data_IF_729462985254
#
_entry.id   IF_729462985254
#
_cell.length_a   1.000
_cell.length_b   1.000
_cell.length_c   1.000
_cell.angle_alpha   90.00
_cell.angle_beta   90.00
_cell.angle_gamma   90.00
#
_symmetry.space_group_name_H-M   'P 1'
#
loop_
_entity.id
_entity.type
_entity.pdbx_description
1 polymer ?
#
# COMPACT_ATOMS: atom_id res chain seq x y z
N UNK A 1 13.23 -20.26 -22.91
CA UNK A 1 12.93 -19.54 -21.97
C UNK A 1 14.11 -19.52 -20.86
N UNK A 2 14.20 -18.38 -20.21
CA UNK A 2 15.01 -18.03 -18.92
C UNK A 2 14.15 -17.89 -17.90
N UNK A 3 14.68 -18.57 -16.56
CA UNK A 3 13.50 -18.03 -15.72
C UNK A 3 14.32 -17.26 -14.58
N UNK A 4 14.14 -16.53 -13.62
CA UNK A 4 14.32 -16.61 -12.64
C UNK A 4 13.69 -16.62 -11.34
N UNK A 5 13.83 -17.40 -10.06
CA UNK A 5 13.16 -17.55 -8.61
C UNK A 5 13.27 -16.64 -7.71
N UNK A 6 12.67 -16.19 -7.30
CA UNK A 6 12.53 -15.60 -5.85
C UNK A 6 11.50 -16.22 -4.74
N UNK A 7 12.20 -17.05 -3.79
CA UNK A 7 11.25 -17.31 -2.44
C UNK A 7 10.79 -16.65 -2.51
N UNK A 8 9.56 -17.54 -1.60
CA UNK A 8 8.79 -16.81 -0.61
C UNK A 8 8.44 -17.53 0.56
N UNK A 9 8.21 -16.91 1.72
CA UNK A 9 7.92 -17.73 2.96
C UNK A 9 6.73 -18.73 3.29
N UNK A 10 6.02 -18.47 2.27
CA UNK A 10 4.37 -19.52 1.87
C UNK A 10 4.03 -19.63 0.96
N UNK A 11 5.01 -19.76 -0.03
CA UNK A 11 4.98 -20.47 -1.11
C UNK A 11 6.39 -21.31 -1.45
N UNK A 12 6.19 -22.58 -1.39
CA UNK A 12 7.24 -23.47 -1.39
C UNK A 12 7.71 -23.28 -2.79
N UNK A 13 7.63 -22.99 -3.73
CA UNK A 13 8.44 -22.91 -4.73
C UNK A 13 7.67 -21.61 -5.62
N UNK A 14 8.30 -20.40 -5.81
CA UNK A 14 8.26 -19.64 -6.67
C UNK A 14 8.73 -19.65 -7.88
N UNK A 15 8.44 -19.70 -8.85
CA UNK A 15 8.57 -19.65 -10.66
C UNK A 15 8.62 -18.01 -10.95
N UNK A 16 9.65 -17.04 -11.06
CA UNK A 16 9.79 -15.71 -11.50
C UNK A 16 9.49 -16.22 -13.04
N UNK A 17 8.38 -16.13 -13.80
CA UNK A 17 8.17 -16.73 -15.43
C UNK A 17 7.74 -15.32 -15.82
N UNK A 18 9.19 -14.87 -16.54
CA UNK A 18 8.40 -13.75 -17.30
C UNK A 18 8.39 -14.29 -18.76
N UNK A 19 6.70 -14.33 -19.05
CA UNK A 19 6.19 -14.76 -20.07
C UNK A 19 5.60 -13.28 -21.13
N UNK A 20 6.07 -13.37 -21.87
CA UNK A 20 5.91 -12.80 -23.01
C UNK A 20 4.56 -13.16 -24.07
N UNK A 21 3.91 -13.75 -23.36
CA UNK A 21 2.82 -14.58 -23.99
C UNK A 21 1.68 -13.80 -23.11
N UNK A 22 0.45 -13.29 -23.91
CA UNK A 22 -1.06 -13.21 -23.34
C UNK A 22 -1.61 -13.46 -22.32
N UNK A 23 -1.31 -14.12 -21.21
CA UNK A 23 -2.19 -14.42 -19.93
C UNK A 23 -2.46 -13.35 -19.20
N UNK A 24 -4.21 -12.87 -19.20
CA UNK A 24 -4.78 -12.18 -18.60
C UNK A 24 -3.95 -11.98 -17.15
N UNK A 25 -3.32 -10.91 -16.67
CA UNK A 25 -2.25 -11.36 -15.48
C UNK A 25 -3.53 -10.14 -14.86
N UNK A 26 -3.76 -10.52 -13.93
CA UNK A 26 -5.21 -9.69 -13.17
C UNK A 26 -4.66 -8.52 -12.14
N UNK A 27 -3.61 -8.46 -11.92
CA UNK A 27 -3.22 -6.89 -11.05
C UNK A 27 -1.79 -6.27 -12.37
N UNK A 28 -1.86 -4.69 -11.68
CA UNK A 28 -0.84 -4.37 -11.88
C UNK A 28 0.08 -3.04 -11.01
N UNK A 29 1.04 -2.40 -11.17
CA UNK A 29 1.90 -1.61 -10.27
C UNK A 29 1.06 -0.25 -11.26
N UNK A 30 1.46 1.03 -10.63
CA UNK A 30 1.33 1.99 -11.24
C UNK A 30 2.27 2.24 -11.79
N UNK A 31 2.33 3.21 -13.40
CA UNK A 31 3.15 3.26 -14.53
C UNK A 31 4.52 4.11 -13.58
N UNK A 32 5.75 3.65 -13.81
CA UNK A 32 6.84 4.22 -13.50
C UNK A 32 7.81 4.53 -14.37
N UNK A 33 7.94 6.42 -14.53
CA UNK A 33 9.05 6.91 -15.61
C UNK A 33 10.01 6.50 -14.50
N UNK A 34 11.41 6.67 -14.74
CA UNK A 34 12.64 6.65 -14.70
C UNK A 34 13.57 6.54 -15.81
N UNK A 35 14.31 8.08 -15.56
CA UNK A 35 15.24 8.82 -17.34
C UNK A 35 14.40 8.44 -18.14
N UNK A 36 13.09 8.75 -18.46
CA UNK A 36 12.41 8.61 -19.59
C UNK A 36 12.43 7.42 -20.18
N UNK A 37 12.49 6.39 -19.47
CA UNK A 37 11.82 4.68 -19.52
C UNK A 37 10.43 4.33 -18.72
N UNK A 38 9.25 4.80 -18.91
CA UNK A 38 8.46 3.51 -18.60
C UNK A 38 8.71 2.38 -18.11
N UNK A 39 8.24 2.01 -16.82
CA UNK A 39 7.99 0.69 -16.71
C UNK A 39 6.46 0.33 -16.02
N UNK A 40 6.16 -0.86 -16.23
CA UNK A 40 4.70 -1.52 -15.83
C UNK A 40 4.95 -2.84 -15.43
N UNK A 41 4.93 -3.34 -14.20
CA UNK A 41 4.85 -4.53 -13.76
C UNK A 41 3.59 -5.30 -13.71
N UNK A 42 3.06 -6.43 -14.25
CA UNK A 42 1.86 -6.93 -13.55
C UNK A 42 2.42 -8.30 -13.93
N UNK A 43 1.28 -8.88 -12.76
CA UNK A 43 1.40 -10.21 -12.07
C UNK A 43 0.20 -10.76 -12.07
N UNK A 44 0.61 -11.73 -11.49
CA UNK A 44 -0.52 -13.64 -11.53
C UNK A 44 -0.01 -14.31 -9.89
N UNK A 45 -0.59 -14.56 -9.08
CA UNK A 45 -0.22 -15.15 -7.84
C UNK A 45 -1.15 -16.61 -8.25
N UNK A 46 -0.50 -17.89 -8.43
CA UNK A 46 -0.90 -19.12 -8.08
C UNK A 46 -0.66 -19.99 -6.93
N UNK A 47 -1.82 -19.73 -6.16
CA UNK A 47 -1.57 -20.53 -4.79
C UNK A 47 -1.86 -22.16 -4.92
N UNK A 48 -1.89 -22.78 -6.17
CA UNK A 48 -1.84 -23.85 -6.14
C UNK A 48 -0.77 -24.75 -6.60
N UNK A 49 -0.04 -23.51 -7.43
CA UNK A 49 1.48 -23.71 -8.09
C UNK A 49 2.66 -23.28 -6.86
N UNK A 50 2.14 -22.53 -5.71
CA UNK A 50 3.21 -21.55 -5.10
C UNK A 50 3.65 -21.09 -5.67
N UNK A 51 3.33 -20.15 -6.57
CA UNK A 51 4.19 -19.44 -7.62
C UNK A 51 3.78 -17.79 -7.56
N UNK A 52 4.40 -17.15 -8.20
CA UNK A 52 4.04 -15.62 -8.86
C UNK A 52 4.44 -15.73 -10.04
N UNK A 53 3.38 -15.46 -11.48
CA UNK A 53 4.08 -15.07 -12.69
C UNK A 53 4.08 -13.49 -12.69
N UNK A 54 5.20 -12.92 -13.40
CA UNK A 54 5.18 -11.61 -13.66
C UNK A 54 5.94 -11.13 -15.08
N UNK A 55 5.26 -10.05 -15.55
CA UNK A 55 5.01 -9.36 -16.96
C UNK A 55 5.78 -7.98 -16.59
N UNK A 56 6.94 -7.52 -17.22
CA UNK A 56 6.97 -6.38 -16.97
C UNK A 56 7.17 -5.81 -19.00
N UNK A 57 6.35 -4.48 -19.09
CA UNK A 57 6.30 -3.64 -20.01
C UNK A 57 7.35 -2.56 -19.79
N UNK A 58 8.51 -2.56 -20.63
CA UNK A 58 9.22 -1.23 -20.90
C UNK A 58 8.94 -0.50 -21.92
N UNK A 59 8.82 0.78 -22.15
CA UNK A 59 8.67 1.53 -23.12
C UNK A 59 9.53 2.97 -22.88
N UNK A 60 9.67 4.12 -24.21
CA UNK A 60 10.36 4.71 -23.85
C UNK A 60 11.51 4.96 -24.06
N UNK A 61 12.74 5.65 -23.31
CA UNK A 61 14.06 5.40 -23.79
C UNK A 61 14.81 3.95 -23.90
N UNK A 62 15.06 3.00 -24.81
CA UNK A 62 15.78 1.57 -24.55
C UNK A 62 16.54 1.91 -23.22
N UNK A 63 16.57 0.51 -22.99
CA UNK A 63 17.84 0.31 -21.70
C UNK A 63 18.62 -1.25 -22.05
N UNK A 64 19.88 -0.85 -21.73
CA UNK A 64 20.69 -2.16 -21.96
C UNK A 64 20.75 -2.76 -20.94
N UNK A 65 20.00 -3.06 -20.02
CA UNK A 65 19.84 -4.31 -18.96
C UNK A 65 18.56 -3.59 -18.14
N UNK A 66 17.54 -4.09 -17.15
CA UNK A 66 16.83 -4.08 -16.70
C UNK A 66 16.68 -5.13 -15.07
N UNK A 67 16.46 -4.46 -13.96
CA UNK A 67 16.68 -5.37 -12.80
C UNK A 67 15.20 -5.07 -11.99
N UNK A 68 14.71 -5.58 -11.20
CA UNK A 68 13.79 -6.59 -10.71
C UNK A 68 13.52 -7.44 -9.22
N UNK A 69 13.07 -6.77 -8.83
CA UNK A 69 13.43 -7.62 -7.05
C UNK A 69 12.64 -6.90 -6.30
N UNK A 70 12.37 -7.58 -4.67
CA UNK A 70 11.12 -7.36 -3.84
C UNK A 70 12.04 -7.09 -2.25
N UNK A 71 11.89 -6.33 -1.86
CA UNK A 71 12.22 -5.82 -0.41
C UNK A 71 11.59 -5.31 0.46
N UNK A 72 11.37 -6.13 1.53
CA UNK A 72 10.37 -6.11 2.67
C UNK A 72 11.07 -4.18 3.11
N UNK A 73 12.35 -4.26 3.16
CA UNK A 73 11.64 -2.61 3.92
C UNK A 73 12.37 -1.31 2.79
N UNK A 74 12.05 -1.68 1.59
CA UNK A 74 12.52 -0.76 0.36
C UNK A 74 14.06 -0.94 0.23
N UNK A 75 14.73 -1.08 1.20
CA UNK A 75 16.34 -1.23 1.25
C UNK A 75 17.12 -2.25 -0.44
N UNK A 76 18.27 -1.60 -0.97
CA UNK A 76 18.60 -2.35 -1.81
C UNK A 76 19.59 -3.34 -1.63
N UNK A 77 20.51 -3.60 0.10
CA UNK A 77 20.99 -4.04 0.87
C UNK A 77 19.85 -5.72 0.81
N UNK A 78 20.71 -6.82 0.81
CA UNK A 78 19.65 -7.85 1.22
C UNK A 78 18.52 -7.94 0.92
N UNK A 79 18.07 -7.56 -0.58
CA UNK A 79 17.15 -7.81 -1.35
C UNK A 79 17.08 -8.94 -2.57
N UNK A 80 15.86 -9.76 -3.22
CA UNK A 80 16.16 -10.17 -4.02
C UNK A 80 16.11 -9.56 -5.37
N UNK A 81 17.26 -10.02 -6.50
CA UNK A 81 16.92 -9.20 -7.63
C UNK A 81 17.34 -10.55 -8.57
N UNK A 82 16.65 -10.26 -9.95
CA UNK A 82 16.27 -10.59 -11.33
C UNK A 82 17.22 -9.95 -12.06
N UNK A 83 18.38 -9.63 -13.14
CA UNK A 83 18.79 -9.07 -13.45
C UNK A 83 18.61 -9.33 -14.81
N UNK A 84 18.16 -8.51 -16.22
CA UNK A 84 17.27 -8.84 -17.32
C UNK A 84 18.93 -8.34 -18.02
N UNK A 85 19.12 -9.03 -19.07
CA UNK A 85 20.19 -7.90 -20.11
C UNK A 85 19.93 -8.90 -21.21
N UNK A 86 20.49 -8.71 -22.66
CA UNK A 86 20.91 -9.26 -23.52
C UNK A 86 21.54 -10.55 -23.76
N UNK A 87 22.32 -10.91 -22.71
CA UNK A 87 23.59 -11.73 -22.00
C UNK A 87 22.97 -12.87 -21.57
N UNK A 88 20.76 -12.76 -21.38
CA UNK A 88 20.44 -13.64 -20.11
C UNK A 88 19.96 -12.65 -19.10
N UNK A 89 19.65 -13.82 -17.98
CA UNK A 89 18.88 -13.47 -16.91
C UNK A 89 20.13 -14.10 -15.69
N UNK A 90 20.23 -13.08 -15.00
CA UNK A 90 21.09 -13.28 -13.92
C UNK A 90 20.40 -12.89 -12.09
N UNK A 91 20.39 -13.81 -11.37
CA UNK A 91 20.10 -13.88 -10.23
C UNK A 91 21.23 -13.19 -9.16
N UNK A 92 20.68 -12.45 -8.58
CA UNK A 92 21.76 -11.40 -7.66
C UNK A 92 21.92 -11.42 -6.25
N UNK A 93 21.19 -12.46 -5.77
CA UNK A 93 20.58 -12.65 -4.35
C UNK A 93 19.34 -13.48 -4.00
N UNK A 94 19.32 -14.46 -3.25
CA UNK A 94 18.21 -14.94 -2.44
C UNK A 94 17.65 -14.47 -0.83
N UNK A 95 16.31 -14.14 -0.96
CA UNK A 95 16.66 -13.79 0.52
C UNK A 95 14.95 -13.83 0.74
N UNK A 96 14.44 -13.67 2.07
CA UNK A 96 12.76 -14.53 1.74
C UNK A 96 11.89 -13.21 1.75
N UNK A 97 10.95 -13.08 0.86
CA UNK A 97 9.53 -12.40 1.27
C UNK A 97 8.81 -12.85 2.27
N UNK A 98 7.77 -12.08 2.54
CA UNK A 98 6.99 -12.18 4.25
C UNK A 98 5.63 -12.03 3.94
N UNK A 99 4.65 -12.20 4.66
CA UNK A 99 2.79 -11.30 4.41
C UNK A 99 3.27 -9.68 4.44
N UNK A 100 2.71 -9.17 3.52
CA UNK A 100 2.45 -7.61 3.38
C UNK A 100 2.70 -7.02 2.22
N UNK A 101 2.88 -5.75 2.23
CA UNK A 101 2.99 -4.85 1.12
C UNK A 101 4.35 -5.53 0.50
N UNK A 102 4.49 -6.04 -0.83
CA UNK A 102 5.60 -6.18 -1.39
C UNK A 102 6.15 -4.91 -1.80
N UNK A 103 7.52 -4.25 -1.96
CA UNK A 103 8.07 -3.28 -2.30
C UNK A 103 8.33 -3.64 -3.54
N UNK A 104 8.52 -3.57 -4.67
CA UNK A 104 9.39 -3.79 -5.82
C UNK A 104 10.47 -2.90 -6.31
N UNK A 105 11.51 -3.56 -6.23
CA UNK A 105 12.82 -2.36 -6.30
C UNK A 105 12.93 -2.72 -7.76
N UNK A 106 13.43 -1.87 -8.49
CA UNK A 106 13.36 -1.76 -9.95
C UNK A 106 14.69 -0.44 -10.32
N UNK A 107 15.89 -1.04 -11.10
CA UNK A 107 16.71 -0.30 -11.48
C UNK A 107 16.69 -0.70 -13.05
N UNK A 108 17.48 0.30 -13.64
CA UNK A 108 17.79 0.43 -15.39
C UNK A 108 19.03 1.11 -15.67
N UNK A 109 20.02 0.08 -16.26
CA UNK A 109 21.01 0.74 -16.68
C UNK A 109 20.92 1.18 -18.49
N UNK A 110 21.80 2.10 -18.69
CA UNK A 110 21.83 2.55 -19.63
C UNK A 110 23.06 2.06 -20.97
N UNK A 111 24.34 1.68 -19.76
CA UNK A 111 25.51 1.35 -20.51
C UNK A 111 25.89 -0.37 -19.90
N UNK A 112 26.90 -0.54 -19.74
CA UNK A 112 27.42 -1.75 -19.42
C UNK A 112 28.30 -1.37 -17.99
N UNK A 113 26.89 -0.99 -16.97
CA UNK A 113 27.71 -0.64 -15.25
C UNK A 113 28.31 -1.94 -14.53
N UNK A 114 29.46 -2.04 -14.31
CA UNK A 114 29.66 -2.93 -13.85
C UNK A 114 29.23 -3.40 -11.94
N UNK A 115 29.14 -2.35 -11.35
CA UNK A 115 28.80 -2.49 -10.17
C UNK A 115 27.25 -1.97 -9.81
N UNK A 116 26.44 -2.37 -9.13
CA UNK A 116 24.82 -2.15 -8.86
C UNK A 116 24.74 -0.48 -7.82
N UNK A 117 25.87 -0.26 -7.24
CA UNK A 117 26.07 1.12 -6.98
C UNK A 117 26.81 2.36 -7.95
N UNK A 118 26.72 2.02 -9.29
CA UNK A 118 27.13 2.68 -9.97
C UNK A 118 26.37 3.82 -10.26
N UNK A 119 26.53 5.29 -10.10
CA UNK A 119 25.75 6.39 -10.06
C UNK A 119 25.25 6.58 -10.97
N UNK A 120 25.43 6.07 -12.66
CA UNK A 120 24.59 5.98 -13.55
C UNK A 120 23.34 4.99 -13.79
N UNK A 121 23.38 4.27 -12.59
CA UNK A 121 21.86 3.11 -12.54
C UNK A 121 20.90 4.37 -12.27
N UNK A 122 20.04 4.27 -12.62
CA UNK A 122 18.66 4.82 -12.14
C UNK A 122 18.20 3.60 -11.78
N UNK A 123 17.17 4.22 -9.87
CA UNK A 123 16.84 3.29 -9.56
C UNK A 123 15.44 4.30 -8.69
N UNK A 124 14.31 2.92 -8.64
CA UNK A 124 12.94 3.46 -8.11
C UNK A 124 12.20 2.07 -7.21
N UNK A 125 11.76 2.45 -6.07
CA UNK A 125 10.43 1.73 -5.50
C UNK A 125 8.79 2.03 -5.90
N UNK A 126 8.73 0.61 -6.70
CA UNK A 126 7.44 0.40 -7.33
C UNK A 126 6.60 -0.15 -6.42
N UNK A 127 5.24 0.46 -5.39
CA UNK A 127 4.54 -0.30 -4.64
C UNK A 127 3.79 -1.24 -5.58
N UNK A 128 3.43 -2.76 -4.77
CA UNK A 128 2.38 -3.64 -5.15
C UNK A 128 1.92 -4.34 -4.13
N UNK A 129 0.70 -5.03 -3.77
CA UNK A 129 0.05 -5.78 -3.33
C UNK A 129 0.44 -7.24 -4.24
N UNK A 130 1.50 -7.60 -3.62
CA UNK A 130 1.78 -9.02 -4.52
C UNK A 130 0.57 -10.08 -3.83
N UNK A 131 0.43 -10.42 -2.76
CA UNK A 131 -0.96 -11.01 -2.34
C UNK A 131 -2.38 -10.19 -1.91
N UNK A 132 -3.03 -10.49 -2.35
CA UNK A 132 -4.72 -10.23 -1.36
C UNK A 132 -5.35 -11.29 -1.39
N UNK A 133 -5.37 -11.74 -0.44
CA UNK A 133 -7.06 -12.65 -0.46
C UNK A 133 -7.92 -12.46 -0.79
N UNK A 134 -8.49 -13.16 -1.95
CA UNK A 134 -9.94 -12.29 -2.92
C UNK A 134 -10.79 -12.14 -1.24
N UNK A 135 -11.08 -11.09 -1.21
CA UNK A 135 -12.48 -10.86 -0.40
C UNK A 135 -13.17 -11.45 -0.90
N UNK A 136 -13.84 -12.64 0.01
CA UNK A 136 -15.37 -13.04 -0.34
C UNK A 136 -15.86 -11.75 -0.34
N UNK A 137 -16.22 -11.54 -1.49
CA UNK A 137 -17.77 -10.57 -1.32
C UNK A 137 -18.49 -10.81 -0.63
N UNK A 138 -18.45 -10.12 0.26
CA UNK A 138 -19.91 -10.25 1.54
C UNK A 138 -21.07 -9.85 0.44
N UNK A 139 -21.77 -10.77 -0.14
CA UNK A 139 -23.24 -10.72 -0.57
C UNK A 139 -24.17 -9.94 0.75
N UNK A 140 -23.76 -9.07 0.77
CA UNK A 140 -24.88 -8.46 1.88
C UNK A 140 -26.25 -7.76 1.08
N UNK A 141 -27.10 -8.43 1.41
CA UNK A 141 -28.24 -8.56 0.52
C UNK A 141 -28.62 -7.01 0.20
N UNK A 142 -28.96 -6.84 -1.48
CA UNK A 142 -29.42 -5.30 -2.03
C UNK A 142 -30.02 -4.42 -1.45
N UNK A 143 -30.94 -5.01 -0.41
CA UNK A 143 -31.52 -4.20 0.64
C UNK A 143 -31.66 -3.34 1.31
N UNK A 144 -30.10 -3.75 2.02
CA UNK A 144 -29.95 -2.63 3.32
C UNK A 144 -29.50 -1.32 2.56
N UNK A 145 -30.09 -0.35 3.25
CA UNK A 145 -29.62 1.27 2.75
C UNK A 145 -28.71 1.45 3.33
N UNK A 146 -27.57 1.60 2.79
CA UNK A 146 -25.59 1.94 2.81
C UNK A 146 -25.49 3.22 2.86
N UNK A 147 -25.21 3.47 3.53
CA UNK A 147 -24.59 5.48 3.96
C UNK A 147 -23.28 5.31 3.86
N UNK A 148 -22.45 6.51 3.40
CA UNK A 148 -20.78 5.97 3.28
C UNK A 148 -20.59 8.17 3.70
N UNK A 149 -19.71 8.08 4.34
CA UNK A 149 -19.45 9.27 5.29
C UNK A 149 -17.70 8.90 4.53
N UNK A 150 -17.04 10.28 4.87
CA UNK A 150 -15.31 10.50 4.56
C UNK A 150 -14.75 11.39 5.67
N UNK A 151 -13.97 11.12 5.99
CA UNK A 151 -12.85 11.66 7.48
C UNK A 151 -11.87 12.11 6.48
N UNK A 152 -11.36 13.42 6.34
CA UNK A 152 -10.40 13.58 5.65
C UNK A 152 -9.91 14.71 7.10
N UNK A 153 -8.27 15.24 6.46
CA UNK A 153 -7.41 16.37 7.94
C UNK A 153 -7.46 17.51 6.11
N UNK A 154 -7.33 18.53 6.56
CA UNK A 154 -7.19 19.45 5.54
C UNK A 154 -6.33 19.66 4.77
N UNK A 155 -6.25 20.45 3.58
CA UNK A 155 -4.68 20.16 3.08
C UNK A 155 -3.30 20.91 3.51
N UNK A 156 -2.72 20.00 4.75
CA UNK A 156 -1.81 20.46 5.44
C UNK A 156 -0.61 20.33 5.01
N UNK A 157 0.60 21.27 5.05
CA UNK A 157 2.62 20.67 5.00
C UNK A 157 2.50 19.81 6.08
N UNK A 158 2.80 18.49 5.43
CA UNK A 158 3.81 17.98 6.37
C UNK A 158 4.86 18.44 6.77
N UNK A 159 4.78 18.47 8.07
CA UNK A 159 6.22 19.00 8.93
C UNK A 159 7.37 18.79 8.53
N UNK A 160 8.30 18.81 8.70
CA UNK A 160 9.96 18.37 8.13
C UNK A 160 10.47 17.82 9.68
N UNK A 161 10.40 16.65 10.13
CA UNK A 161 10.51 15.75 10.72
C UNK A 161 10.69 14.74 10.51
N UNK A 162 11.18 13.61 11.44
CA UNK A 162 11.43 12.14 10.92
C UNK A 162 10.16 11.45 10.75
N UNK A 163 9.20 11.94 12.03
CA UNK A 163 7.87 11.39 12.62
C UNK A 163 6.92 12.32 12.77
N UNK A 164 5.71 12.25 11.68
CA UNK A 164 4.69 13.56 12.20
C UNK A 164 3.80 12.77 12.68
N UNK A 165 3.10 12.87 13.47
CA UNK A 165 1.90 12.23 14.14
C UNK A 165 0.94 13.39 13.68
N UNK A 166 -0.20 13.23 12.95
CA UNK A 166 -1.49 14.50 12.94
C UNK A 166 -2.62 13.99 13.14
N UNK A 167 -3.34 14.70 14.00
CA UNK A 167 -4.71 14.49 14.48
C UNK A 167 -5.59 15.39 14.37
N UNK A 168 -6.73 14.79 13.62
CA UNK A 168 -7.99 15.80 13.33
C UNK A 168 -9.18 14.95 13.96
N UNK A 169 -9.95 15.39 14.79
CA UNK A 169 -10.98 15.54 15.56
C UNK A 169 -12.64 16.38 15.01
N UNK A 170 -13.12 15.27 14.68
CA UNK A 170 -14.34 16.11 13.84
C UNK A 170 -15.69 14.98 14.27
N UNK A 171 -17.22 15.98 14.61
CA UNK A 171 -18.16 15.56 14.79
C UNK A 171 -18.45 14.33 13.73
N UNK A 172 -18.90 13.53 13.74
CA UNK A 172 -19.76 12.90 12.22
C UNK A 172 -20.90 13.58 12.44
N UNK A 173 -21.16 13.36 10.68
CA UNK A 173 -22.25 14.20 10.10
C UNK A 173 -23.98 13.80 11.23
N UNK A 174 -24.23 14.76 11.50
CA UNK A 174 -25.57 14.85 12.45
C UNK A 174 -26.71 14.09 11.91
N UNK A 175 -27.10 13.68 10.47
CA UNK A 175 -27.85 12.50 9.87
C UNK A 175 -27.23 11.21 10.27
N UNK A 176 -26.02 10.54 10.87
CA UNK A 176 -25.70 9.70 11.80
C UNK A 176 -26.10 9.46 12.58
N UNK A 177 -26.45 10.64 13.49
CA UNK A 177 -26.99 10.45 15.61
C UNK A 177 -28.74 9.95 15.56
N UNK A 178 -29.74 10.00 14.46
CA UNK A 178 -30.78 9.45 14.25
C UNK A 178 -31.03 8.06 14.59
N UNK A 179 -30.12 7.40 14.44
CA UNK A 179 -30.44 5.92 14.32
C UNK A 179 -28.92 4.76 14.36
N UNK A 180 -28.95 3.97 14.78
CA UNK A 180 -27.64 3.18 14.71
C UNK A 180 -27.62 2.46 13.76
N UNK A 181 -26.38 3.18 13.56
CA UNK A 181 -25.64 2.49 12.13
C UNK A 181 -24.56 1.15 13.00
N UNK A 182 -24.28 0.52 12.10
CA UNK A 182 -23.46 -1.03 11.99
C UNK A 182 -21.81 -0.11 10.71
N UNK A 183 -20.94 0.04 10.97
CA UNK A 183 -19.58 0.05 10.15
C UNK A 183 -19.29 -1.42 10.00
N UNK A 184 -19.69 -2.04 8.03
CA UNK A 184 -19.28 -2.85 7.26
C UNK A 184 -18.18 -2.90 6.47
N UNK A 185 -17.84 -1.69 5.97
CA UNK A 185 -16.37 -1.32 5.45
C UNK A 185 -15.47 -0.52 5.64
N UNK A 186 -14.54 -0.31 5.87
CA UNK A 186 -13.52 0.82 5.63
C UNK A 186 -12.41 0.63 4.59
N UNK A 187 -12.12 1.66 4.17
CA UNK A 187 -10.75 1.59 2.96
C UNK A 187 -9.74 3.39 3.13
N UNK A 188 -8.94 3.26 2.96
CA UNK A 188 -8.16 4.38 2.82
C UNK A 188 -8.15 4.81 1.73
N UNK A 189 -8.48 6.43 1.85
CA UNK A 189 -8.18 7.69 1.05
C UNK A 189 -6.93 8.29 0.99
N UNK A 190 -5.89 8.18 0.28
CA UNK A 190 -4.31 9.21 0.49
C UNK A 190 -4.62 9.57 -0.76
N UNK A 191 -4.06 10.89 -0.44
CA UNK A 191 -3.88 11.43 -1.79
C UNK A 191 -2.73 11.18 -2.89
N UNK A 192 -3.10 11.48 -4.02
CA UNK A 192 -1.87 10.78 -5.10
C UNK A 192 -0.63 11.21 -5.15
N UNK A 193 0.16 10.80 -5.14
CA UNK A 193 1.36 11.37 -5.15
C UNK A 193 2.30 11.08 -3.63
N UNK A 194 1.33 11.09 -2.17
CA UNK A 194 1.72 10.78 -0.84
C UNK A 194 1.64 9.84 -0.28
N UNK A 195 1.22 8.48 -1.61
CA UNK A 195 1.63 7.28 -0.80
C UNK A 195 2.41 6.49 -0.24
N UNK A 196 3.87 7.12 -0.44
CA UNK A 196 4.92 6.84 0.34
C UNK A 196 5.27 8.11 1.74
N UNK A 197 4.38 8.64 1.58
CA UNK A 197 4.78 9.54 3.38
C UNK A 197 3.71 8.66 4.29
N UNK A 198 2.70 8.31 3.72
CA UNK A 198 1.69 7.83 5.05
C UNK A 198 1.59 6.39 5.31
N UNK A 199 2.05 6.41 6.23
CA UNK A 199 2.43 4.85 6.68
C UNK A 199 1.28 4.28 8.05
N UNK A 200 0.66 5.22 8.39
CA UNK A 200 -0.37 4.49 9.34
C UNK A 200 -1.76 5.68 9.27
N UNK A 201 -2.73 5.55 9.62
CA UNK A 201 -3.71 5.71 9.88
C UNK A 201 -4.46 4.96 10.48
N UNK A 202 -5.11 5.81 11.57
CA UNK A 202 -6.24 5.31 12.71
C UNK A 202 -7.41 5.83 13.33
N UNK A 203 -8.92 5.17 12.94
CA UNK A 203 -9.93 6.23 13.59
C UNK A 203 -10.31 5.47 14.52
N UNK A 204 -10.58 6.74 15.12
CA UNK A 204 -11.12 6.42 16.75
C UNK A 204 -12.37 6.93 17.05
N UNK A 205 -13.19 6.27 17.76
CA UNK A 205 -14.50 6.90 19.02
C UNK A 205 -13.91 7.33 19.90
N UNK A 206 -14.39 8.80 20.12
CA UNK A 206 -14.42 9.36 21.34
C UNK A 206 -15.90 9.60 22.23
N UNK A 207 -15.62 9.44 23.03
CA UNK A 207 -16.26 9.59 24.18
C UNK A 207 -16.73 11.37 24.85
N UNK A 208 -18.19 11.32 24.63
CA UNK A 208 -18.33 12.95 24.62
C UNK A 208 -17.26 13.98 24.32
N UNK A 209 -16.87 14.12 23.19
CA UNK A 209 -16.81 15.66 22.87
C UNK A 209 -17.35 16.35 23.15
N UNK A 210 -17.01 17.65 24.32
CA UNK A 210 -18.45 18.57 24.43
C UNK A 210 -18.46 19.23 23.07
N UNK A 211 -19.59 19.75 23.38
CA UNK A 211 -20.32 21.39 22.18
C UNK A 211 -20.20 20.71 20.55
N UNK A 212 -21.11 21.60 20.03
CA UNK A 212 -21.77 21.34 19.05
C UNK A 212 -20.99 21.96 17.56
N UNK A 213 -19.66 21.58 17.64
CA UNK A 213 -18.73 22.12 16.74
C UNK A 213 -18.44 21.02 15.91
N UNK A 214 -18.16 21.54 14.71
CA UNK A 214 -17.79 20.17 13.23
C UNK A 214 -16.35 20.44 13.48
N UNK A 215 -15.95 20.92 13.84
CA UNK A 215 -13.97 20.59 14.09
C UNK A 215 -13.77 20.65 15.42
N UNK A 216 -13.42 19.73 16.12
CA UNK A 216 -12.17 20.34 17.41
C UNK A 216 -11.13 20.09 17.55
N UNK A 217 -10.35 19.37 16.49
CA UNK A 217 -8.59 20.11 16.90
C UNK A 217 -8.42 18.98 15.46
N UNK A 218 -7.44 20.14 14.51
CA UNK A 218 -6.71 19.54 13.95
C UNK A 218 -4.98 20.13 14.09
N UNK A 219 -4.39 19.11 13.88
CA UNK A 219 -2.91 19.18 14.34
C UNK A 219 -1.65 18.55 14.71
N UNK A 220 -0.69 18.18 15.23
CA UNK A 220 0.58 17.30 15.84
C UNK A 220 -0.62 16.71 16.87
N UNK A 221 -0.39 15.51 16.88
CA UNK A 221 -1.34 14.53 17.85
C UNK A 221 -0.83 14.73 19.59
N UNK A 222 0.66 14.93 19.77
CA UNK A 222 1.87 15.23 20.62
C UNK A 222 1.44 16.62 21.00
N UNK A 223 0.71 17.74 20.29
CA UNK A 223 0.49 19.27 20.97
C UNK A 223 0.38 18.95 22.51
N UNK A 224 0.91 19.43 22.98
CA UNK A 224 0.05 19.38 25.12
C UNK A 224 -0.94 20.98 25.30
N UNK A 225 -0.97 21.07 24.38
CA UNK A 225 -2.06 22.38 23.99
C UNK A 225 -3.26 21.73 23.66
N UNK A 226 -3.02 20.47 22.84
CA UNK A 226 -4.32 19.78 22.30
C UNK A 226 -5.62 19.74 23.32
N UNK A 227 -6.85 20.46 22.96
CA UNK A 227 -8.15 20.66 23.65
C UNK A 227 -8.44 19.32 24.55
N UNK A 228 -9.47 19.21 25.54
CA UNK A 228 -9.40 18.74 26.57
C UNK A 228 -10.14 17.33 25.90
N UNK A 229 -10.81 17.84 25.10
CA UNK A 229 -12.17 16.56 24.38
C UNK A 229 -11.07 15.99 23.52
N UNK A 230 -10.02 16.14 23.03
CA UNK A 230 -8.99 15.20 22.13
C UNK A 230 -9.03 14.38 22.91
N UNK A 231 -8.72 14.54 23.93
CA UNK A 231 -8.31 13.35 24.52
C UNK A 231 -8.99 12.20 25.03
N UNK A 232 -10.30 12.28 24.87
CA UNK A 232 -11.42 11.60 25.17
C UNK A 232 -11.17 10.18 24.20
N UNK A 233 -10.76 10.50 23.12
CA UNK A 233 -10.85 9.96 21.73
C UNK A 233 -9.52 8.45 21.72
N UNK A 234 -9.95 7.42 22.15
CA UNK A 234 -9.14 5.94 22.44
C UNK A 234 -9.69 4.43 22.08
N UNK A 235 -11.10 5.08 21.76
CA UNK A 235 -12.21 3.38 21.28
C UNK A 235 -10.94 3.33 19.69
N UNK A 236 -10.50 2.55 19.16
CA UNK A 236 -10.04 2.19 18.36
C UNK A 236 -11.27 1.82 17.46
N UNK A 237 -11.82 2.13 16.36
CA UNK A 237 -13.08 1.50 15.41
C UNK A 237 -12.00 1.19 14.13
N UNK A 238 -11.56 1.57 13.27
CA UNK A 238 -10.74 0.96 12.72
C UNK A 238 -8.82 1.49 12.25
N UNK A 239 -7.94 0.41 12.09
CA UNK A 239 -6.71 0.55 11.69
C UNK A 239 -6.67 0.54 9.86
N UNK A 240 -5.29 1.21 9.48
CA UNK A 240 -4.76 0.87 8.52
C UNK A 240 -3.39 1.45 8.35
N UNK A 241 -2.65 0.58 8.18
CA UNK A 241 -1.25 0.10 7.57
C UNK A 241 -0.84 0.54 6.00
N UNK A 242 0.32 1.28 5.71
CA UNK A 242 0.72 0.80 4.22
C UNK A 242 0.60 -0.45 3.56
N UNK A 243 -0.26 -0.18 2.16
CA UNK A 243 -0.44 -1.60 1.45
C UNK A 243 -1.59 -2.72 2.47
N UNK A 244 -2.54 -2.37 3.59
CA UNK A 244 -3.74 -2.38 3.65
C UNK A 244 -4.36 -2.03 2.40
N UNK A 245 -5.63 -3.02 2.48
CA UNK A 245 -6.56 -3.05 1.62
C UNK A 245 -7.86 -2.63 2.18
N UNK A 246 -9.16 -2.57 1.53
CA UNK A 246 -10.25 -2.75 2.06
C UNK A 246 -10.27 -3.33 3.01
N UNK A 247 -10.98 -2.99 4.35
CA UNK A 247 -11.53 -3.50 5.41
C UNK A 247 -13.05 -4.46 5.66
N UNK A 248 -13.57 -5.30 5.65
CA UNK A 248 -14.76 -5.35 5.68
C UNK A 248 -15.03 -5.98 7.52
N UNK A 249 -16.13 -5.82 8.05
CA UNK A 249 -16.22 -6.06 9.08
C UNK A 249 -17.93 -7.02 9.00
N UNK A 250 -18.08 -7.57 9.82
CA UNK A 250 -19.06 -8.37 9.99
C UNK A 250 -20.42 -7.29 11.00
N UNK A 251 -19.53 -6.62 11.97
CA UNK A 251 -21.10 -5.75 12.59
C UNK A 251 -19.96 -4.75 13.54
N UNK A 252 -19.75 -3.65 13.19
CA UNK A 252 -19.33 -2.95 14.24
C UNK A 252 -20.09 -1.67 15.02
N UNK A 253 -20.42 -1.90 16.28
CA UNK A 253 -21.74 -0.60 16.82
C UNK A 253 -21.18 0.60 16.82
N UNK A 254 -21.36 1.75 15.78
CA UNK A 254 -21.67 3.11 16.36
C UNK A 254 -22.17 3.59 17.84
N UNK A 255 -23.23 2.64 18.32
CA UNK A 255 -23.69 3.23 19.21
C UNK A 255 -23.25 2.91 20.94
N UNK A 256 -21.90 1.94 20.60
CA UNK A 256 -21.08 1.47 22.14
C UNK A 256 -20.45 2.94 22.72
N UNK A 257 -20.08 4.54 21.64
CA UNK A 257 -19.24 5.68 21.76
C UNK A 257 -20.25 6.43 22.55
N UNK A 258 -21.45 6.48 22.75
CA UNK A 258 -22.50 7.01 23.81
C UNK A 258 -22.72 6.12 25.12
N UNK A 259 -22.31 7.35 26.73
CA UNK A 259 -22.34 6.42 27.45
C UNK A 259 -24.28 5.72 27.97
#
# INVERSE_FOLDING_TARGET
MSFCIIQHRKLHKLELVALLTAAELARSSSPTVIQGTKIEIFWAASWKKQSVQYRIRLSGRPVAWFLIGQSDHGEYRGSDFCKFSPNGITVISDALVDDGTTQFVVATGHSREKSFLDASISKAIIYGKLLQKTSKKIQGNAKERREQFTITVSDVAVPNQVTTYWCSVAQIDPKFHQQKYHIIKVEALVTKGNEHLVHHMELFGCQNPGYDVDLVYEGDCNDPRKPMEAHGCSTVIAAWAMGAGVSFFTTFDLKRMQP
#
